data_IF_847958341069
#
_entry.id   IF_847958341069
#
_cell.length_a   1.000
_cell.length_b   1.000
_cell.length_c   1.000
_cell.angle_alpha   90.00
_cell.angle_beta   90.00
_cell.angle_gamma   90.00
#
_symmetry.space_group_name_H-M   'P 1'
#
loop_
_entity.id
_entity.type
_entity.pdbx_description
1 polymer ?
#
# COMPACT_ATOMS: atom_id res chain seq x y z
N UNK A 1 -36.49 -3.26 6.89
CA UNK A 1 -37.20 -3.07 5.60
C UNK A 1 -37.86 -3.76 5.65
N UNK A 2 -39.15 -3.32 4.75
CA UNK A 2 -40.75 -4.07 4.15
C UNK A 2 -40.54 -5.38 4.13
N UNK A 3 -41.44 -6.18 3.87
CA UNK A 3 -41.45 -7.43 3.99
C UNK A 3 -41.49 -7.68 2.12
N UNK A 4 -42.48 -6.95 1.41
CA UNK A 4 -42.65 -7.21 0.11
C UNK A 4 -41.60 -6.50 -0.35
N UNK A 5 -40.81 -6.08 -0.17
CA UNK A 5 -39.45 -5.96 -0.65
C UNK A 5 -38.13 -6.83 -0.72
N UNK A 6 -38.33 -7.29 0.72
CA UNK A 6 -37.45 -8.58 1.03
C UNK A 6 -37.76 -9.76 -0.06
N UNK A 7 -38.98 -10.29 -0.02
CA UNK A 7 -39.22 -11.00 -0.68
C UNK A 7 -39.07 -11.10 -2.79
N UNK A 8 -38.30 -10.02 -2.76
CA UNK A 8 -38.18 -9.66 -4.20
C UNK A 8 -36.22 -9.67 -4.88
N UNK A 9 -35.93 -9.70 -3.11
CA UNK A 9 -34.50 -9.30 -3.38
C UNK A 9 -33.54 -10.65 -2.99
N UNK A 10 -32.62 -10.47 -4.18
CA UNK A 10 -31.65 -11.67 -4.28
C UNK A 10 -29.93 -11.20 -2.81
N UNK A 11 -29.98 -11.99 -2.25
CA UNK A 11 -28.66 -11.39 -1.37
C UNK A 11 -27.36 -11.85 -1.69
N UNK A 12 -26.12 -11.05 -2.17
CA UNK A 12 -24.87 -11.30 -2.24
C UNK A 12 -24.41 -11.24 -1.10
N UNK A 13 -24.18 -12.25 -0.37
CA UNK A 13 -23.37 -11.97 1.37
C UNK A 13 -21.78 -11.91 0.45
N UNK A 14 -21.13 -10.36 1.32
CA UNK A 14 -19.75 -9.67 0.97
C UNK A 14 -19.09 -10.77 2.18
N UNK A 15 -18.09 -11.53 2.18
CA UNK A 15 -17.28 -12.14 3.42
C UNK A 15 -15.99 -11.03 4.17
N UNK A 16 -15.18 -11.38 4.54
CA UNK A 16 -14.17 -10.45 4.86
C UNK A 16 -13.49 -11.59 3.87
N UNK A 17 -11.87 -10.26 3.75
CA UNK A 17 -10.83 -10.86 3.05
C UNK A 17 -9.42 -11.43 4.17
N UNK A 18 -9.49 -12.77 3.11
CA UNK A 18 -7.88 -13.60 3.46
C UNK A 18 -7.03 -12.64 3.95
N UNK A 19 -6.07 -12.99 4.26
CA UNK A 19 -4.67 -12.77 4.38
C UNK A 19 -3.89 -12.92 2.94
N UNK A 20 -3.78 -13.85 2.16
CA UNK A 20 -3.99 -14.33 0.91
C UNK A 20 -4.91 -12.68 -0.04
N UNK A 21 -5.52 -13.06 -0.03
CA UNK A 21 -6.37 -11.93 -0.84
C UNK A 21 -5.81 -9.90 -0.52
N UNK A 22 -5.31 -9.65 1.26
CA UNK A 22 -5.05 -8.88 1.28
C UNK A 22 -3.48 -8.50 1.08
N UNK A 23 -2.60 -9.53 0.85
CA UNK A 23 -1.30 -9.94 0.08
C UNK A 23 -1.56 -9.15 -1.25
N UNK A 24 -2.21 -9.92 -2.06
CA UNK A 24 -2.54 -9.75 -3.59
C UNK A 24 -2.97 -8.19 -3.44
N UNK A 25 -4.10 -7.40 -2.74
CA UNK A 25 -4.53 -6.14 -2.53
C UNK A 25 -2.98 -4.95 -2.11
N UNK A 26 -2.37 -5.47 -1.82
CA UNK A 26 -1.35 -4.92 -1.18
C UNK A 26 0.33 -4.10 -2.40
N UNK A 27 0.05 -6.08 -3.01
CA UNK A 27 0.89 -6.01 -3.76
C UNK A 27 0.35 -5.08 -5.17
N UNK A 28 -0.90 -5.00 -5.70
CA UNK A 28 -1.42 -4.29 -6.64
C UNK A 28 -1.56 -2.78 -5.75
N UNK A 29 -1.51 -2.10 -5.20
CA UNK A 29 -1.53 -1.01 -4.71
C UNK A 29 0.06 -0.62 -4.76
N UNK A 30 1.37 -1.09 -4.54
CA UNK A 30 2.47 -0.61 -4.20
C UNK A 30 2.36 -1.25 -5.76
N UNK A 31 2.42 -1.81 -6.67
CA UNK A 31 2.81 -1.74 -8.30
C UNK A 31 1.97 -0.09 -9.13
N UNK A 32 0.83 0.06 -8.42
CA UNK A 32 0.87 1.61 -8.47
C UNK A 32 1.71 2.53 -8.68
N UNK A 33 2.11 2.56 -7.03
CA UNK A 33 2.80 3.23 -6.65
C UNK A 33 4.25 3.55 -7.49
N UNK A 34 4.43 2.50 -7.37
CA UNK A 34 5.81 2.14 -8.34
C UNK A 34 5.89 2.82 -9.83
N UNK A 35 4.50 2.57 -10.51
CA UNK A 35 4.07 2.88 -11.52
C UNK A 35 4.43 4.37 -11.67
N UNK A 36 3.42 4.96 -10.80
CA UNK A 36 3.57 6.61 -10.38
C UNK A 36 5.35 7.04 -10.56
N UNK A 37 5.73 6.29 -8.97
CA UNK A 37 6.89 6.87 -9.13
C UNK A 37 8.49 6.99 -10.42
N UNK A 38 8.06 5.90 -10.98
CA UNK A 38 9.16 5.68 -12.46
C UNK A 38 8.34 6.87 -13.40
N UNK A 39 6.96 7.34 -13.25
CA UNK A 39 6.57 8.32 -14.31
C UNK A 39 7.08 10.16 -14.27
N UNK A 40 6.41 9.66 -13.06
CA UNK A 40 6.87 11.17 -12.37
C UNK A 40 8.31 11.82 -12.37
N UNK A 41 9.14 10.86 -11.54
CA UNK A 41 10.04 11.10 -10.89
C UNK A 41 11.69 10.19 -11.95
N UNK A 42 11.18 9.39 -12.68
CA UNK A 42 12.24 8.25 -13.35
C UNK A 42 12.86 7.63 -12.87
N UNK A 43 12.68 7.79 -10.67
CA UNK A 43 13.20 6.49 -10.46
C UNK A 43 12.66 5.12 -10.46
N UNK A 44 12.98 4.15 -10.67
CA UNK A 44 12.55 2.42 -10.22
C UNK A 44 12.58 2.46 -8.58
N UNK A 45 11.23 1.92 -8.69
CA UNK A 45 10.91 1.57 -7.46
C UNK A 45 10.70 -0.06 -7.30
N UNK A 46 11.75 -0.05 -6.19
CA UNK A 46 11.22 -2.16 -5.57
C UNK A 46 10.75 -2.31 -4.41
N UNK A 47 10.38 -2.99 -3.93
CA UNK A 47 9.80 -3.50 -2.57
C UNK A 47 10.22 -5.11 -2.50
N UNK A 48 10.83 -5.65 -1.35
CA UNK A 48 10.52 -7.07 -0.90
C UNK A 48 9.05 -7.49 -0.70
N UNK A 49 8.97 -8.95 -0.49
CA UNK A 49 7.83 -9.54 0.11
C UNK A 49 7.68 -9.46 1.42
N UNK A 50 8.65 -8.94 2.65
CA UNK A 50 8.88 -8.38 4.26
C UNK A 50 8.28 -7.23 3.97
N UNK A 51 7.38 -6.48 2.75
CA UNK A 51 7.12 -5.15 2.92
C UNK A 51 5.45 -5.22 2.86
N UNK A 52 5.00 -6.58 2.15
CA UNK A 52 3.70 -6.93 1.88
C UNK A 52 3.63 -7.75 3.17
N UNK A 53 4.08 -8.66 3.81
CA UNK A 53 4.31 -9.43 5.07
C UNK A 53 3.62 -8.57 6.15
N UNK A 54 4.86 -6.91 5.88
CA UNK A 54 4.58 -6.25 7.50
C UNK A 54 3.11 -6.03 7.12
N UNK A 55 2.24 -5.13 5.63
CA UNK A 55 1.28 -4.62 5.32
C UNK A 55 -0.15 -5.37 6.08
N UNK A 56 0.03 -6.68 5.77
CA UNK A 56 -0.63 -7.43 6.22
C UNK A 56 -1.21 -7.91 7.48
N UNK A 57 0.16 -7.98 8.13
CA UNK A 57 0.42 -8.28 10.23
C UNK A 57 -0.49 -7.10 10.63
N UNK A 58 -0.14 -5.71 9.96
CA UNK A 58 -0.75 -4.25 10.34
C UNK A 58 -2.29 -4.30 10.21
N UNK A 59 -3.12 -4.65 9.38
CA UNK A 59 -4.61 -5.05 8.63
C UNK A 59 -5.30 -6.28 9.68
N UNK A 60 -4.75 -6.30 10.75
CA UNK A 60 -5.79 -6.70 12.32
C UNK A 60 -7.42 -6.91 11.88
N UNK A 61 -7.70 -5.64 12.01
CA UNK A 61 -9.34 -5.13 12.02
C UNK A 61 -9.87 -5.53 10.62
N UNK A 62 -10.42 -6.48 11.11
CA UNK A 62 -11.78 -7.59 10.26
C UNK A 62 -12.25 -6.05 9.61
N UNK A 63 -12.97 -4.72 10.44
CA UNK A 63 -14.33 -4.26 9.94
C UNK A 63 -13.23 -3.09 8.58
N UNK A 64 -12.05 -2.83 8.79
CA UNK A 64 -11.20 -1.96 8.10
C UNK A 64 -11.30 -2.34 6.47
N UNK A 65 -11.32 -3.47 6.76
CA UNK A 65 -10.75 -4.51 5.04
C UNK A 65 -9.94 -3.72 4.58
N UNK A 66 -9.82 -3.80 3.38
CA UNK A 66 -8.59 -3.18 2.24
C UNK A 66 -8.50 -1.69 2.63
N UNK A 67 -8.99 -1.09 3.31
CA UNK A 67 -8.86 0.43 3.72
C UNK A 67 -8.04 0.89 4.28
N UNK A 68 -7.13 -0.08 4.99
CA UNK A 68 -6.34 -0.09 6.20
C UNK A 68 -4.98 0.22 5.58
N UNK A 69 -5.03 -1.11 4.43
CA UNK A 69 -3.73 -1.03 3.36
C UNK A 69 -3.70 0.49 2.27
N UNK A 70 -4.68 1.21 2.35
CA UNK A 70 -4.49 2.19 1.45
C UNK A 70 -3.80 3.53 2.56
N UNK A 71 -4.37 3.29 3.93
CA UNK A 71 -4.41 4.09 4.73
C UNK A 71 -2.54 3.88 5.09
N UNK A 72 -2.38 2.41 5.47
CA UNK A 72 -0.85 2.22 5.30
C UNK A 72 0.24 3.00 4.64
N UNK A 73 -0.52 3.04 3.06
CA UNK A 73 0.35 3.58 2.19
C UNK A 73 0.54 4.92 1.96
N UNK A 74 -0.51 5.41 2.02
CA UNK A 74 -0.87 7.14 1.83
C UNK A 74 -0.36 7.88 3.40
N UNK A 75 -0.74 7.54 4.10
CA UNK A 75 -0.43 8.17 5.06
C UNK A 75 1.00 7.59 5.94
N UNK A 76 1.59 6.50 5.52
CA UNK A 76 3.03 6.25 6.08
C UNK A 76 3.88 6.37 4.84
N UNK A 77 4.10 5.35 4.00
CA UNK A 77 5.33 5.25 3.01
C UNK A 77 5.41 6.15 2.21
N UNK A 78 4.17 6.43 1.99
CA UNK A 78 3.98 8.06 0.77
C UNK A 78 4.87 8.97 0.99
N UNK A 79 4.51 9.61 2.00
CA UNK A 79 4.92 10.48 3.15
C UNK A 79 6.55 10.68 3.30
N UNK A 80 6.67 9.55 3.37
CA UNK A 80 8.05 9.54 3.92
C UNK A 80 8.88 9.20 2.59
N UNK A 81 8.75 9.11 1.38
CA UNK A 81 9.61 8.71 0.55
C UNK A 81 9.52 10.41 -0.35
N UNK A 82 8.21 11.06 -0.51
CA UNK A 82 7.71 12.43 -0.97
C UNK A 82 8.60 13.46 -0.56
N UNK A 83 9.30 13.36 1.11
CA UNK A 83 9.98 13.73 1.68
C UNK A 83 11.44 13.68 1.67
N UNK A 84 11.99 12.63 1.09
CA UNK A 84 13.44 12.67 0.75
C UNK A 84 13.94 12.96 -0.59
N UNK A 85 12.54 12.66 -1.45
CA UNK A 85 12.07 13.13 -3.12
C UNK A 85 12.72 14.25 -3.08
N UNK A 86 12.15 14.95 -2.41
CA UNK A 86 11.85 16.76 -2.05
C UNK A 86 13.23 17.42 -1.83
N UNK A 87 13.62 16.32 -0.45
CA UNK A 87 14.97 17.08 0.15
C UNK A 87 16.44 16.91 -0.98
N UNK A 88 16.31 15.69 -1.83
CA UNK A 88 17.23 15.57 -2.61
C UNK A 88 17.10 16.31 -4.33
N UNK A 89 15.96 17.02 -4.39
CA UNK A 89 15.55 18.04 -5.33
C UNK A 89 16.11 19.19 -4.97
N UNK A 90 16.36 19.69 -3.70
CA UNK A 90 16.46 21.06 -3.08
C UNK A 90 18.23 20.45 -2.93
N UNK A 91 18.95 19.70 -2.56
CA UNK A 91 20.27 19.54 -3.01
C UNK A 91 20.94 19.29 -4.57
N UNK A 92 19.77 19.44 -5.19
CA UNK A 92 20.46 18.80 -6.79
C UNK A 92 20.89 17.65 -7.07
N UNK A 93 20.89 16.57 -5.71
CA UNK A 93 21.02 15.02 -6.10
C UNK A 93 19.90 14.45 -6.79
N UNK A 94 20.66 13.57 -7.71
CA UNK A 94 19.46 12.64 -8.58
C UNK A 94 19.06 11.56 -7.67
N UNK A 95 17.71 10.89 -8.02
CA UNK A 95 17.39 10.21 -7.58
C UNK A 95 17.18 8.61 -8.19
N UNK A 96 18.10 7.67 -8.18
CA UNK A 96 18.67 6.70 -9.22
C UNK A 96 17.47 5.63 -8.97
N UNK A 97 17.09 5.42 -7.53
CA UNK A 97 16.38 4.08 -7.41
C UNK A 97 15.75 4.12 -5.66
N UNK A 98 15.20 3.72 -5.69
CA UNK A 98 14.27 3.59 -4.51
C UNK A 98 13.61 2.03 -4.29
N UNK A 99 14.02 1.66 -2.72
CA UNK A 99 14.08 0.23 -1.92
C UNK A 99 13.31 0.47 -0.80
N UNK A 100 12.36 -0.12 -0.88
CA UNK A 100 11.20 -0.28 0.53
C UNK A 100 11.58 -1.69 1.15
N UNK A 101 11.70 -1.89 2.33
CA UNK A 101 12.40 -3.24 2.68
C UNK A 101 11.72 -2.84 4.44
N UNK A 102 11.69 -3.95 5.20
CA UNK A 102 11.92 -4.03 6.84
C UNK A 102 12.83 -4.34 7.85
N UNK A 103 12.78 -3.44 8.87
CA UNK A 103 13.39 -3.53 10.06
C UNK A 103 13.32 -3.49 11.11
N UNK A 104 12.99 -4.35 11.68
CA UNK A 104 12.47 -4.13 13.62
C UNK A 104 11.34 -3.62 13.49
N UNK A 105 10.35 -4.29 12.46
CA UNK A 105 8.99 -4.14 12.09
C UNK A 105 8.18 -3.03 11.42
N UNK A 106 9.54 -2.06 11.14
CA UNK A 106 9.27 -1.20 10.60
C UNK A 106 9.57 -0.34 9.12
N UNK A 107 9.22 0.22 8.49
CA UNK A 107 9.44 0.17 7.11
C UNK A 107 10.68 0.96 6.77
N UNK A 108 11.72 0.32 5.96
CA UNK A 108 13.32 0.86 5.88
C UNK A 108 13.21 1.51 4.21
N UNK A 109 13.55 2.69 4.05
CA UNK A 109 13.90 3.22 2.55
C UNK A 109 15.30 3.23 2.36
N UNK A 110 16.03 2.61 1.29
CA UNK A 110 17.32 2.68 0.61
C UNK A 110 16.89 3.99 -0.25
N UNK A 111 17.48 4.75 -0.79
CA UNK A 111 17.92 5.60 -1.86
C UNK A 111 19.23 5.49 -2.79
N UNK A 112 19.25 5.26 -3.95
CA UNK A 112 20.41 5.26 -4.84
C UNK A 112 19.99 5.83 -5.44
#
# INVERSE_FOLDING_TARGET
>A
FPAALLGRMVVIPYYPLSDDMLRQIAGLQLGRIQKRVQQNHGAPFEFGDDVLDLIVSRCVEVESGGRMIDAILTQTMLPEISNVFLQRMMAGEAIERVTVGVTDGEFRYVFG
#
